data_IF_879370908028
#
_entry.id   IF_879370908028
#
_cell.length_a   1.000
_cell.length_b   1.000
_cell.length_c   1.000
_cell.angle_alpha   90.00
_cell.angle_beta   90.00
_cell.angle_gamma   90.00
#
_symmetry.space_group_name_H-M   'P 1'
#
loop_
_entity.id
_entity.type
_entity.pdbx_description
1 polymer ?
#
# COMPACT_ATOMS: atom_id res chain seq x y z
N UNK A 1 -15.44 -3.23 42.50
CA UNK A 1 -15.56 -2.35 41.91
C UNK A 1 -15.76 -3.57 40.31
N UNK A 2 -16.28 -4.09 39.83
CA UNK A 2 -16.35 -4.84 38.40
C UNK A 2 -16.40 -4.07 37.51
N UNK A 3 -14.81 -3.76 36.92
CA UNK A 3 -14.58 -3.28 35.66
C UNK A 3 -15.29 -3.55 34.71
N UNK A 4 -16.84 -3.27 34.25
CA UNK A 4 -17.32 -3.70 33.13
C UNK A 4 -16.37 -2.65 31.66
N UNK A 5 -15.81 -3.92 31.50
CA UNK A 5 -14.83 -2.86 29.83
C UNK A 5 -16.11 -3.51 29.20
N UNK A 6 -16.47 -1.65 28.74
CA UNK A 6 -17.55 -1.43 27.28
C UNK A 6 -16.76 -1.96 26.65
N UNK A 7 -17.44 -3.37 25.50
CA UNK A 7 -16.71 -3.59 24.67
C UNK A 7 -16.92 -2.17 23.64
N UNK A 8 -15.93 -1.77 22.58
CA UNK A 8 -15.72 -1.06 21.99
C UNK A 8 -17.13 -1.77 20.61
N UNK A 9 -18.07 -0.76 20.30
CA UNK A 9 -18.96 -1.15 19.24
C UNK A 9 -18.44 -1.43 18.24
N UNK A 10 -18.64 -2.90 17.44
CA UNK A 10 -18.00 -3.13 16.02
C UNK A 10 -18.09 -2.34 15.15
N UNK A 11 -16.75 -2.48 14.55
CA UNK A 11 -16.40 -1.60 13.81
C UNK A 11 -16.73 -1.98 12.49
N UNK A 12 -16.70 -1.73 11.18
CA UNK A 12 -16.54 -2.36 10.09
C UNK A 12 -15.64 -1.88 9.31
N UNK A 13 -14.61 -2.17 9.00
CA UNK A 13 -13.57 -1.79 8.13
C UNK A 13 -13.82 -2.53 6.56
N UNK A 14 -13.58 -1.93 5.28
CA UNK A 14 -13.68 -2.46 4.08
C UNK A 14 -11.97 -2.75 4.02
N UNK A 15 -11.55 -3.77 2.75
CA UNK A 15 -10.33 -4.15 2.63
C UNK A 15 -10.62 -3.71 0.94
N UNK A 16 -9.33 -3.19 0.34
CA UNK A 16 -9.80 -2.64 -1.08
C UNK A 16 -9.00 -3.40 -1.79
N UNK A 17 -8.37 -4.08 -1.69
CA UNK A 17 -7.79 -5.51 -1.93
C UNK A 17 -7.80 -6.33 -2.60
N UNK A 18 -8.98 -6.74 -1.77
CA UNK A 18 -9.74 -8.10 -2.08
C UNK A 18 -11.43 -7.85 -2.24
N UNK A 19 -11.96 -6.36 -1.63
CA UNK A 19 -13.13 -6.15 -1.88
C UNK A 19 -14.18 -6.71 -0.61
N UNK A 20 -13.68 -6.96 0.39
CA UNK A 20 -14.20 -8.16 1.56
C UNK A 20 -14.16 -6.68 2.86
N UNK A 21 -15.18 -6.94 3.38
CA UNK A 21 -15.80 -5.70 5.25
C UNK A 21 -15.70 -6.89 5.71
N UNK A 22 -14.70 -6.13 7.22
CA UNK A 22 -14.32 -7.28 8.46
C UNK A 22 -15.35 -6.28 9.38
N UNK A 23 -15.38 -7.15 10.70
CA UNK A 23 -15.89 -6.19 11.55
C UNK A 23 -15.09 -6.79 13.19
N UNK A 24 -13.96 -7.99 12.47
CA UNK A 24 -12.83 -8.37 13.38
C UNK A 24 -11.62 -7.45 13.42
N UNK A 25 -10.92 -7.05 14.14
CA UNK A 25 -9.85 -6.34 13.67
C UNK A 25 -8.78 -7.53 13.37
N UNK A 26 -8.67 -8.30 14.06
CA UNK A 26 -7.54 -9.37 14.33
C UNK A 26 -7.48 -9.92 12.73
N UNK A 27 -8.77 -9.37 11.65
CA UNK A 27 -8.75 -9.89 10.01
C UNK A 27 -8.09 -9.24 9.29
N UNK A 28 -7.24 -8.11 10.06
CA UNK A 28 -6.76 -7.34 8.67
C UNK A 28 -5.41 -6.97 9.28
N UNK A 29 -4.91 -6.50 8.54
CA UNK A 29 -3.59 -5.83 8.85
C UNK A 29 -3.48 -4.60 7.97
N UNK A 30 -2.58 -4.08 8.60
CA UNK A 30 -1.67 -2.51 8.19
C UNK A 30 -0.69 -2.47 7.01
N UNK A 31 -0.73 -2.60 5.56
CA UNK A 31 0.02 -2.80 4.77
C UNK A 31 0.49 -1.66 4.42
N UNK A 32 2.03 -1.55 4.28
CA UNK A 32 2.67 -0.77 3.38
C UNK A 32 2.08 -0.69 2.18
N UNK A 33 1.95 0.59 1.48
CA UNK A 33 1.40 -0.31 -0.03
C UNK A 33 2.24 -0.49 -0.86
N UNK A 34 3.56 0.23 -0.75
CA UNK A 34 5.47 -0.41 -1.26
C UNK A 34 5.77 -0.88 -0.27
N UNK A 35 5.64 -2.47 -0.06
CA UNK A 35 6.37 -2.83 0.86
C UNK A 35 8.15 -2.94 0.80
N UNK A 36 7.89 -2.81 2.31
CA UNK A 36 9.64 -2.13 2.75
C UNK A 36 11.20 -2.89 2.07
N UNK A 37 10.69 -4.28 1.79
CA UNK A 37 11.53 -4.89 1.07
C UNK A 37 11.71 -4.71 -0.28
N UNK A 38 10.49 -4.19 -1.32
CA UNK A 38 10.44 -4.31 -2.50
C UNK A 38 10.71 -2.68 -2.33
N UNK A 39 10.80 -1.42 -1.25
CA UNK A 39 11.40 -0.24 -1.24
C UNK A 39 13.15 -0.37 -0.70
N UNK A 40 13.66 -0.86 -0.24
CA UNK A 40 15.00 -1.49 -0.28
C UNK A 40 15.47 -1.47 -1.67
N UNK A 41 15.09 -2.87 -2.06
CA UNK A 41 15.30 -3.04 -4.16
C UNK A 41 15.15 -1.73 -4.29
N UNK A 42 13.98 -0.93 -4.42
CA UNK A 42 13.75 0.43 -5.27
C UNK A 42 15.00 1.53 -4.72
N UNK A 43 16.19 1.32 -4.18
CA UNK A 43 16.58 2.25 -3.78
C UNK A 43 17.20 2.85 -2.35
N UNK A 44 15.57 2.71 -1.46
CA UNK A 44 16.00 2.94 0.03
C UNK A 44 17.22 2.05 1.00
N UNK A 45 18.08 1.09 0.46
CA UNK A 45 18.89 0.77 0.47
C UNK A 45 20.13 1.49 0.73
N UNK A 46 20.48 2.25 -0.14
CA UNK A 46 20.79 3.95 -0.36
C UNK A 46 20.76 5.12 0.94
N UNK A 47 20.31 4.93 1.39
CA UNK A 47 19.10 6.13 2.07
C UNK A 47 19.82 5.79 3.72
N UNK A 48 20.41 6.94 4.40
CA UNK A 48 20.67 6.76 5.99
C UNK A 48 19.63 6.16 6.69
N UNK A 49 19.97 5.30 7.63
CA UNK A 49 18.86 5.32 8.94
C UNK A 49 17.72 5.96 9.12
N UNK A 50 17.65 7.38 9.11
CA UNK A 50 16.75 8.15 9.52
C UNK A 50 16.05 8.19 8.20
N UNK A 51 15.76 8.28 6.99
CA UNK A 51 15.66 8.61 5.96
C UNK A 51 14.60 6.87 5.96
N UNK A 52 14.80 5.85 6.11
CA UNK A 52 14.40 4.41 5.85
C UNK A 52 13.53 4.63 7.14
N UNK A 53 13.66 5.01 8.43
CA UNK A 53 12.72 5.14 9.23
C UNK A 53 11.61 6.03 9.06
N UNK A 54 11.87 6.99 8.19
CA UNK A 54 10.86 7.96 8.10
C UNK A 54 9.59 7.27 6.77
N UNK A 55 10.29 6.45 6.47
CA UNK A 55 9.77 5.92 4.91
C UNK A 55 8.49 4.57 5.74
N UNK A 56 9.25 4.22 6.42
CA UNK A 56 8.41 2.84 7.22
C UNK A 56 7.11 3.72 8.02
N UNK A 57 7.44 5.13 7.90
CA UNK A 57 6.49 5.65 9.60
C UNK A 57 5.63 7.03 8.29
N UNK A 58 6.09 6.76 7.58
CA UNK A 58 5.57 7.67 6.34
C UNK A 58 3.43 7.88 6.80
N UNK A 59 3.29 8.93 7.66
CA UNK A 59 1.38 9.15 7.73
C UNK A 59 1.22 10.41 7.20
N UNK A 60 2.21 11.33 6.91
CA UNK A 60 1.83 12.54 6.06
C UNK A 60 1.35 12.44 4.06
N UNK A 61 1.56 10.97 3.99
CA UNK A 61 0.58 10.36 2.87
C UNK A 61 -0.37 9.33 3.29
N UNK A 62 -1.38 9.57 2.39
CA UNK A 62 -2.88 8.73 3.59
C UNK A 62 -2.54 7.52 2.44
N UNK A 63 -1.79 7.77 1.27
CA UNK A 63 -1.51 6.47 0.42
C UNK A 63 -0.58 5.10 0.76
N UNK A 64 0.39 5.80 1.85
CA UNK A 64 1.37 4.96 1.74
C UNK A 64 1.01 3.82 3.07
N UNK A 65 0.17 3.63 3.67
CA UNK A 65 -0.14 2.92 4.41
C UNK A 65 -1.95 2.52 4.24
N UNK A 66 -2.21 1.20 4.05
CA UNK A 66 -3.86 0.74 4.14
C UNK A 66 -4.11 -0.38 5.03
N UNK A 67 -5.34 -0.04 5.44
CA UNK A 67 -6.21 -1.38 5.94
C UNK A 67 -6.43 -2.03 5.59
N UNK A 68 -5.92 -3.76 5.16
CA UNK A 68 -6.36 -4.72 3.91
C UNK A 68 -6.41 -6.16 5.21
N UNK A 69 -7.32 -7.28 3.86
CA UNK A 69 -7.70 -8.26 4.51
C UNK A 69 -5.78 -9.15 4.58
N UNK A 70 -5.92 -9.71 6.25
CA UNK A 70 -4.71 -10.18 6.58
C UNK A 70 -4.21 -11.46 5.40
N UNK A 71 -5.29 -11.96 4.89
CA UNK A 71 -4.93 -13.10 3.68
C UNK A 71 -4.68 -12.58 2.04
N UNK A 72 -4.50 -10.90 1.79
CA UNK A 72 -3.72 -10.38 0.36
C UNK A 72 -3.24 -10.31 1.10
N UNK A 73 -3.02 -9.21 2.30
CA UNK A 73 -1.55 -8.57 2.72
C UNK A 73 -0.55 -9.68 2.24
N UNK A 74 -0.78 -11.23 3.34
CA UNK A 74 -0.21 -12.19 2.97
C UNK A 74 0.22 -12.98 1.87
N UNK A 75 -0.76 -12.54 0.90
CA UNK A 75 -0.70 -13.06 -0.98
C UNK A 75 0.36 -12.15 -1.53
N UNK A 76 0.51 -10.77 -0.79
CA UNK A 76 1.42 -9.67 -1.83
C UNK A 76 2.57 -9.82 -0.74
N UNK A 77 3.02 -9.88 0.21
CA UNK A 77 4.27 -10.10 0.84
C UNK A 77 5.28 -9.31 0.36
N UNK A 78 6.24 -9.20 0.11
CA UNK A 78 6.88 -8.14 -0.35
C UNK A 78 6.99 -8.08 -2.09
N UNK A 79 6.00 -8.83 -2.53
CA UNK A 79 6.00 -8.71 -4.28
C UNK A 79 5.49 -6.88 -4.89
N UNK A 80 6.36 -6.71 -6.04
CA UNK A 80 5.59 -5.72 -6.72
C UNK A 80 4.67 -6.18 -7.56
N UNK A 81 3.94 -5.22 -8.54
CA UNK A 81 3.33 -4.76 -9.27
C UNK A 81 3.10 -5.92 -10.72
N UNK A 82 5.02 -6.38 -10.79
CA UNK A 82 4.78 -7.71 -12.16
C UNK A 82 4.54 -9.02 -11.58
N UNK A 83 4.10 -9.27 -10.35
CA UNK A 83 4.20 -10.51 -9.24
C UNK A 83 3.17 -10.24 -9.22
N UNK A 84 2.35 -9.39 -8.34
CA UNK A 84 1.39 -9.12 -7.54
C UNK A 84 0.28 -8.26 -8.01
N UNK A 85 -1.26 -8.35 -8.23
CA UNK A 85 -2.32 -7.62 -8.19
C UNK A 85 -3.17 -7.45 -7.63
N UNK A 86 -3.74 -6.71 -6.88
CA UNK A 86 -4.96 -6.87 -6.31
C UNK A 86 -6.10 -8.00 -6.42
N UNK A 87 -6.28 -8.95 -6.11
CA UNK A 87 -7.85 -9.74 -6.67
C UNK A 87 -8.69 -8.63 -7.20
N UNK A 88 -9.18 -7.55 -6.58
CA UNK A 88 -10.19 -6.75 -6.40
C UNK A 88 -10.09 -5.99 -8.00
N UNK A 89 -10.38 -6.48 -9.31
CA UNK A 89 -9.87 -5.99 -10.39
C UNK A 89 -10.35 -4.38 -10.29
N UNK A 90 -11.66 -3.88 -9.72
CA UNK A 90 -12.32 -2.85 -9.91
C UNK A 90 -10.74 -1.59 -8.74
N UNK A 91 -9.94 -2.03 -8.34
CA UNK A 91 -9.29 -1.71 -7.44
C UNK A 91 -8.13 -1.01 -7.95
N UNK A 92 -7.32 -2.26 -8.90
CA UNK A 92 -5.92 -2.15 -9.79
C UNK A 92 -5.92 -0.78 -10.30
N UNK A 93 -6.46 -0.03 -10.84
CA UNK A 93 -6.16 1.65 -11.11
C UNK A 93 -5.86 2.68 -10.11
N UNK A 94 -6.31 2.50 -8.64
CA UNK A 94 -6.38 3.31 -7.84
C UNK A 94 -4.92 2.72 -7.02
N UNK A 95 -4.54 0.94 -6.90
CA UNK A 95 -3.37 0.85 -6.80
C UNK A 95 -2.19 1.04 -7.14
N UNK A 96 -2.17 0.97 -8.67
CA UNK A 96 -1.79 1.47 -9.30
C UNK A 96 -0.99 2.84 -9.57
N UNK A 97 -1.60 3.36 -9.37
CA UNK A 97 -1.55 4.85 -9.49
C UNK A 97 -1.31 5.36 -8.18
N UNK A 98 -2.10 4.87 -6.64
CA UNK A 98 -0.96 5.26 -5.64
C UNK A 98 0.33 4.55 -5.20
N UNK A 99 0.44 3.15 -5.63
CA UNK A 99 1.53 2.87 -5.94
C UNK A 99 2.86 3.73 -6.78
N UNK A 100 3.04 4.38 -7.46
CA UNK A 100 3.31 5.18 -8.45
C UNK A 100 3.42 6.59 -7.72
N UNK A 101 2.54 6.90 -7.01
CA UNK A 101 2.69 8.41 -6.37
C UNK A 101 3.49 7.81 -5.14
N UNK A 102 3.51 7.01 -4.27
CA UNK A 102 4.32 6.88 -3.00
C UNK A 102 5.85 6.09 -3.94
N UNK A 103 6.33 5.31 -4.57
CA UNK A 103 7.17 5.97 -5.20
C UNK A 103 8.02 7.51 -5.61
N UNK A 104 6.65 7.58 -6.19
CA UNK A 104 7.36 9.19 -6.66
C UNK A 104 7.57 9.96 -5.80
N UNK A 105 6.76 9.97 -4.49
CA UNK A 105 6.99 11.09 -2.91
C UNK A 105 8.52 10.51 -2.45
N UNK A 106 9.10 9.47 -2.41
CA UNK A 106 9.78 8.88 -2.11
C UNK A 106 11.37 8.39 -3.16
N UNK A 107 11.04 9.34 -4.24
CA UNK A 107 11.83 9.22 -5.53
C UNK A 107 12.95 7.73 -5.51
N UNK A 108 11.56 6.29 -4.84
CA UNK A 108 11.82 5.29 -5.47
C UNK A 108 12.14 5.03 -6.98
N UNK A 109 12.77 4.04 -7.48
CA UNK A 109 13.04 3.69 -8.25
C UNK A 109 11.89 2.10 -8.92
N UNK A 110 11.77 2.17 -10.45
CA UNK A 110 11.18 1.21 -10.65
C UNK A 110 11.67 0.18 -11.80
N UNK A 111 11.87 -0.91 -11.31
CA UNK A 111 12.56 -1.88 -13.04
C UNK A 111 11.60 -2.20 -13.96
N UNK A 112 12.54 -2.51 -15.20
CA UNK A 112 11.67 -2.69 -16.34
C UNK A 112 10.27 -3.21 -16.25
N UNK A 113 10.38 -4.64 -15.42
CA UNK A 113 9.46 -5.51 -15.12
C UNK A 113 7.96 -5.03 -14.45
N UNK A 114 7.94 -4.56 -13.18
CA UNK A 114 7.40 -3.35 -12.58
C UNK A 114 6.94 -2.13 -13.92
N UNK A 115 7.41 -1.22 -14.07
CA UNK A 115 7.15 -0.45 -15.23
C UNK A 115 6.11 -1.36 -16.76
N UNK A 116 6.29 -1.84 -17.29
CA UNK A 116 5.40 -2.60 -17.78
C UNK A 116 4.09 -2.84 -17.43
N UNK A 117 4.31 -3.75 -15.92
CA UNK A 117 3.05 -3.91 -15.07
C UNK A 117 2.10 -2.65 -14.84
N UNK A 118 2.58 -2.12 -14.59
CA UNK A 118 2.17 -0.25 -13.73
C UNK A 118 1.57 0.24 -15.32
N UNK A 119 2.23 0.12 -16.44
CA UNK A 119 1.63 0.52 -17.57
C UNK A 119 0.48 0.19 -18.20
N UNK A 120 0.62 -1.45 -18.23
CA UNK A 120 -0.76 -2.29 -18.89
C UNK A 120 -1.54 -2.05 -17.87
N UNK A 121 -1.58 -1.90 -16.77
CA UNK A 121 -2.71 -1.42 -15.82
C UNK A 121 -3.29 -0.34 -16.21
N UNK A 122 -2.57 1.26 -15.94
CA UNK A 122 -2.82 2.21 -16.33
C UNK A 122 -3.17 2.62 -18.07
N UNK A 123 -3.20 1.57 -18.76
CA UNK A 123 -4.10 1.94 -20.03
C UNK A 123 -5.12 1.77 -20.08
N UNK A 124 -5.36 1.16 -19.31
CA UNK A 124 -7.11 0.96 -19.14
C UNK A 124 -7.83 1.56 -18.43
N UNK A 125 -7.28 2.95 -17.32
CA UNK A 125 -7.41 3.63 -16.33
C UNK A 125 -8.11 4.66 -16.43
N UNK A 126 -8.84 5.20 -15.51
CA UNK A 126 -8.91 7.30 -15.87
C UNK A 126 -7.75 7.92 -15.83
N UNK A 127 -7.83 8.74 -16.92
CA UNK A 127 -6.37 9.79 -17.14
C UNK A 127 -6.91 11.38 -15.99
N UNK A 128 -6.34 11.19 -14.27
CA UNK A 128 -5.97 11.99 -13.43
C UNK A 128 -5.13 12.44 -13.09
N UNK A 129 -5.21 13.70 -12.57
CA UNK A 129 -4.34 14.55 -12.25
C UNK A 129 -3.60 13.90 -10.73
N UNK A 130 -2.76 13.61 -10.54
CA UNK A 130 -1.98 13.05 -9.55
C UNK A 130 -0.92 13.85 -8.84
N UNK A 131 -1.36 14.72 -7.57
CA UNK A 131 -0.71 15.34 -7.07
C UNK A 131 0.25 14.56 -5.78
N UNK A 132 1.66 14.74 -5.95
CA UNK A 132 2.38 13.93 -4.88
C UNK A 132 3.55 15.71 -4.16
N UNK A 133 3.42 15.71 -2.89
CA UNK A 133 4.34 16.21 -2.05
C UNK A 133 5.55 15.57 -2.28
N UNK A 134 6.75 15.70 -2.49
CA UNK A 134 7.95 14.99 -2.29
C UNK A 134 8.44 14.77 -1.04
N UNK A 135 9.17 13.65 -0.42
CA UNK A 135 9.53 13.48 0.97
C UNK A 135 11.16 13.66 0.88
N UNK A 136 11.89 13.43 -0.11
CA UNK A 136 13.17 13.69 -0.12
C UNK A 136 13.66 14.92 -1.54
#
# INVERSE_FOLDING_TARGET
MTSTASSSTSGSWHSPYDDTSFTVARALDIDHLVPLAESWDSGASGCPPAERQAYANDLDEPRALIAVSATSNRSKSDQDPATWQPPAADYRCTYATDWTAVKTRWGLVIDPAEQAALAEVLDGCPNTVVEVTLAR
#
